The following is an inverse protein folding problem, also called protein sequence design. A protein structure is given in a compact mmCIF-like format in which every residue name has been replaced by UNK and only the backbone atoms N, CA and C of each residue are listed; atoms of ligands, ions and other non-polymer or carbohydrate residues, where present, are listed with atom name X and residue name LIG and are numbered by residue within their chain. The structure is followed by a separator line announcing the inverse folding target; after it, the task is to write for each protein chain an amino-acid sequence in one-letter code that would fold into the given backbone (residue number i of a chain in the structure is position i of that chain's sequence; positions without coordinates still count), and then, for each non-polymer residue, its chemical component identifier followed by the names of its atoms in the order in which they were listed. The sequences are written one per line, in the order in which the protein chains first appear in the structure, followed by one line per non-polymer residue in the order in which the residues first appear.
data_IF_768867146262
#
_entry.id   IF_768867146262
#
_cell.length_a   1.000
_cell.length_b   1.000
_cell.length_c   1.000
_cell.angle_alpha   90.00
_cell.angle_beta   90.00
_cell.angle_gamma   90.00
#
_symmetry.space_group_name_H-M   'P 1'
#
loop_
_entity.id
_entity.type
_entity.pdbx_description
1 polymer ?
#
# COMPACT_ATOMS: atom_id res chain seq x y z
N UNK A 1 -18.83 -10.47 -21.59
CA UNK A 1 -20.27 -9.78 -21.64
C UNK A 1 -21.19 -10.78 -20.72
N UNK A 2 -21.09 -12.07 -20.63
CA UNK A 2 -21.80 -13.14 -19.80
C UNK A 2 -21.69 -12.88 -18.34
N UNK A 3 -20.42 -12.45 -17.90
CA UNK A 3 -20.26 -12.27 -16.28
C UNK A 3 -21.10 -11.07 -15.85
N UNK A 4 -21.12 -9.60 -16.78
CA UNK A 4 -21.51 -8.81 -16.53
C UNK A 4 -23.20 -9.05 -16.62
N UNK A 5 -23.91 -10.14 -17.43
CA UNK A 5 -25.32 -10.35 -17.74
C UNK A 5 -25.45 -11.11 -16.46
N UNK A 6 -24.91 -12.21 -16.35
CA UNK A 6 -25.16 -12.76 -14.93
C UNK A 6 -24.86 -12.23 -13.58
N UNK A 7 -24.30 -11.15 -13.22
CA UNK A 7 -24.09 -10.38 -11.89
C UNK A 7 -25.42 -9.75 -11.48
N UNK A 8 -25.79 -9.79 -10.54
CA UNK A 8 -26.42 -9.15 -9.74
C UNK A 8 -26.90 -7.88 -9.65
N UNK A 9 -27.91 -7.08 -9.64
CA UNK A 9 -27.69 -5.74 -9.25
C UNK A 9 -27.55 -5.25 -7.82
N UNK A 10 -27.86 -6.11 -7.19
CA UNK A 10 -27.77 -5.81 -5.40
C UNK A 10 -27.64 -6.75 -4.88
N UNK A 11 -26.03 -6.51 -3.71
CA UNK A 11 -26.06 -8.04 -3.18
C UNK A 11 -25.56 -7.20 -1.88
N UNK A 12 -25.67 -7.97 -0.54
CA UNK A 12 -25.49 -8.04 0.69
C UNK A 12 -23.65 -8.54 0.90
N UNK A 13 -22.84 -7.86 1.61
CA UNK A 13 -21.65 -8.23 1.62
C UNK A 13 -22.13 -9.56 2.82
N UNK A 14 -20.77 -10.56 2.60
CA UNK A 14 -21.02 -11.39 3.93
C UNK A 14 -20.09 -11.59 4.56
N UNK A 15 -20.15 -11.86 5.50
CA UNK A 15 -19.56 -11.94 7.15
C UNK A 15 -18.82 -13.46 7.07
N UNK A 16 -17.81 -13.31 7.41
CA UNK A 16 -16.74 -14.45 8.15
C UNK A 16 -18.23 -15.52 9.11
N UNK A 17 -18.10 -16.34 9.09
CA UNK A 17 -19.60 -17.41 10.02
C UNK A 17 -20.33 -17.10 9.12
N UNK A 18 -20.58 -16.26 8.12
CA UNK A 18 -22.35 -16.20 7.90
C UNK A 18 -22.50 -16.17 6.17
N UNK A 19 -23.58 -16.96 5.42
CA UNK A 19 -23.88 -16.67 3.81
C UNK A 19 -22.71 -17.50 3.50
N UNK A 20 -22.41 -16.67 2.26
CA UNK A 20 -21.21 -17.25 1.80
C UNK A 20 -19.43 -17.80 1.84
N UNK A 21 -19.61 -16.93 2.85
CA UNK A 21 -18.68 -17.03 4.25
C UNK A 21 -18.18 -18.08 5.18
N UNK A 22 -19.69 -19.23 5.55
CA UNK A 22 -19.91 -19.88 6.40
C UNK A 22 -19.00 -20.41 7.12
N UNK A 23 -18.23 -21.08 6.02
CA UNK A 23 -17.10 -22.20 6.25
C UNK A 23 -15.67 -21.60 6.60
N UNK A 24 -15.72 -20.49 6.57
CA UNK A 24 -14.56 -19.52 6.66
C UNK A 24 -14.08 -19.36 8.12
N UNK A 25 -13.34 -19.74 9.16
CA UNK A 25 -13.12 -19.36 10.88
C UNK A 25 -11.82 -18.76 10.71
N UNK A 26 -12.05 -18.14 11.74
CA UNK A 26 -10.98 -17.27 12.29
C UNK A 26 -9.77 -18.66 12.73
N UNK A 27 -8.66 -18.85 12.46
CA UNK A 27 -7.44 -19.53 12.72
C UNK A 27 -5.96 -18.50 12.96
N UNK A 28 -5.78 -18.93 14.13
CA UNK A 28 -3.83 -18.75 14.79
C UNK A 28 -3.11 -19.58 14.51
N UNK A 29 -2.87 -18.97 13.95
CA UNK A 29 -1.45 -19.62 12.91
C UNK A 29 0.11 -18.76 13.23
N UNK A 30 1.16 -19.17 13.73
CA UNK A 30 2.35 -18.45 13.64
C UNK A 30 2.90 -18.60 12.57
N UNK A 31 2.69 -19.56 12.39
CA UNK A 31 3.87 -19.10 10.52
C UNK A 31 2.54 -18.12 9.59
N UNK A 32 1.44 -17.48 10.03
CA UNK A 32 0.73 -16.70 9.39
C UNK A 32 0.83 -15.26 9.85
N UNK A 33 0.76 -15.23 11.07
CA UNK A 33 0.73 -13.79 12.22
C UNK A 33 2.24 -12.97 11.71
N UNK A 34 3.20 -14.17 12.16
CA UNK A 34 4.52 -13.45 12.37
C UNK A 34 5.17 -12.72 10.81
N UNK A 35 5.10 -13.50 9.51
CA UNK A 35 5.13 -12.50 8.27
C UNK A 35 4.27 -11.62 7.88
N UNK A 36 2.61 -11.85 8.39
CA UNK A 36 1.83 -10.70 8.17
C UNK A 36 2.04 -9.52 9.05
N UNK A 37 2.52 -9.83 10.38
CA UNK A 37 3.16 -8.58 11.56
C UNK A 37 4.55 -7.73 10.98
N UNK A 38 4.97 -8.79 10.24
CA UNK A 38 6.05 -7.98 9.59
C UNK A 38 6.23 -6.41 8.42
N UNK A 39 4.80 -7.78 7.55
CA UNK A 39 4.43 -6.73 6.35
C UNK A 39 3.43 -5.19 7.20
N UNK A 40 3.03 -5.85 7.81
CA UNK A 40 2.15 -4.21 8.52
C UNK A 40 3.05 -3.18 9.19
N UNK A 41 4.30 -3.78 9.81
CA UNK A 41 5.03 -2.79 9.86
C UNK A 41 5.57 -1.82 8.78
N UNK A 42 5.92 -2.69 7.41
CA UNK A 42 6.06 -2.08 6.71
C UNK A 42 4.96 -0.98 6.06
N UNK A 43 3.83 -1.49 6.13
CA UNK A 43 2.96 -0.58 5.42
C UNK A 43 2.76 0.54 6.19
N UNK A 44 2.71 0.18 7.59
CA UNK A 44 2.67 1.54 8.74
C UNK A 44 3.55 2.69 8.13
N UNK A 45 4.70 2.52 7.87
CA UNK A 45 5.84 3.18 7.16
C UNK A 45 5.79 3.58 5.96
N UNK A 46 4.82 2.70 5.07
CA UNK A 46 4.49 3.71 3.51
C UNK A 46 3.80 4.08 3.95
N UNK A 47 2.12 3.74 4.66
CA UNK A 47 1.48 5.10 5.36
C UNK A 47 1.92 6.10 5.44
N UNK A 48 2.88 6.48 6.46
CA UNK A 48 3.08 7.28 6.76
C UNK A 48 4.24 8.50 5.77
N UNK A 49 4.48 7.71 5.04
CA UNK A 49 5.16 8.38 3.93
C UNK A 49 4.03 9.12 2.85
N UNK A 50 3.00 7.89 2.51
CA UNK A 50 2.16 8.63 1.40
C UNK A 50 1.39 9.53 2.53
N UNK A 51 1.35 9.89 3.35
CA UNK A 51 0.29 11.03 4.57
C UNK A 51 0.83 12.22 4.26
N UNK A 52 2.60 11.92 4.39
CA UNK A 52 3.17 13.25 4.21
C UNK A 52 3.31 13.72 3.04
N UNK A 53 3.33 12.91 1.99
CA UNK A 53 3.67 13.35 0.18
C UNK A 53 2.08 13.96 0.28
N UNK A 54 1.12 13.39 0.26
CA UNK A 54 -0.66 13.91 0.14
C UNK A 54 -0.21 15.14 0.76
N UNK A 55 0.05 15.00 2.36
CA UNK A 55 -0.03 16.78 2.73
C UNK A 55 1.06 17.76 1.96
N UNK A 56 2.01 17.29 2.07
CA UNK A 56 2.90 18.20 1.49
C UNK A 56 2.39 19.04 0.08
N UNK A 57 1.95 17.86 -0.62
CA UNK A 57 2.05 17.97 -1.95
C UNK A 57 0.30 18.75 -2.51
N UNK A 58 -0.24 18.48 -1.29
CA UNK A 58 -2.15 18.93 -1.55
C UNK A 58 -2.15 20.34 -0.94
N UNK A 59 -1.29 20.51 0.56
CA UNK A 59 -1.78 21.75 1.02
C UNK A 59 -0.46 22.82 1.24
N UNK A 60 1.06 21.97 0.77
CA UNK A 60 2.10 22.86 0.91
C UNK A 60 2.63 22.83 2.17
N UNK A 61 2.49 22.21 3.66
CA UNK A 61 2.51 22.29 5.08
C UNK A 61 3.27 20.96 5.35
N UNK A 62 4.33 21.25 6.25
CA UNK A 62 4.11 19.73 6.99
C UNK A 62 3.09 18.92 7.55
N UNK A 63 3.64 17.56 7.40
CA UNK A 63 2.05 16.73 8.54
C UNK A 63 2.44 16.54 10.03
N UNK A 64 1.61 16.51 10.49
CA UNK A 64 1.44 16.67 11.69
C UNK A 64 1.66 15.11 12.67
N UNK A 65 1.98 14.75 14.19
CA UNK A 65 2.63 13.97 14.09
C UNK A 65 1.09 13.08 14.97
N UNK A 66 -0.16 14.16 15.27
CA UNK A 66 -1.01 13.79 15.12
C UNK A 66 -1.93 13.05 13.64
N UNK A 67 -1.75 13.87 12.72
CA UNK A 67 -1.96 13.20 11.44
C UNK A 67 -1.47 12.02 10.88
N UNK A 68 -0.03 11.84 11.06
CA UNK A 68 0.28 10.80 10.95
C UNK A 68 -0.18 9.31 11.86
N UNK A 69 -0.22 9.56 12.91
CA UNK A 69 -0.51 8.67 13.95
C UNK A 69 -1.93 8.24 13.78
N UNK A 70 -2.82 9.02 13.40
CA UNK A 70 -3.72 8.86 13.20
C UNK A 70 -4.32 7.94 11.42
N UNK A 71 -3.80 8.70 10.94
CA UNK A 71 -3.37 7.74 9.66
C UNK A 71 -3.17 6.72 9.97
N UNK A 72 -2.19 5.77 10.33
CA UNK A 72 -1.73 4.23 10.65
C UNK A 72 -2.94 3.90 11.71
N UNK A 73 -3.57 4.86 12.35
CA UNK A 73 -4.33 3.51 13.35
C UNK A 73 -5.76 3.37 12.72
N UNK A 74 -6.15 4.27 11.27
CA UNK A 74 -7.30 4.40 10.56
C UNK A 74 -6.92 3.26 9.58
N UNK A 75 -5.74 3.24 8.75
CA UNK A 75 -5.40 1.93 8.17
C UNK A 75 -5.62 0.87 8.79
N UNK A 76 -4.75 0.45 10.16
CA UNK A 76 -5.13 -0.65 10.55
C UNK A 76 -6.74 -1.28 11.21
N UNK A 77 -7.34 -0.15 11.67
CA UNK A 77 -8.71 -0.32 11.70
C UNK A 77 -9.52 -0.83 10.47
N UNK A 78 -9.20 0.28 9.65
CA UNK A 78 -9.94 -0.27 8.46
C UNK A 78 -9.58 -1.61 7.87
N UNK A 79 -7.93 -2.25 7.87
CA UNK A 79 -7.75 -3.91 7.78
C UNK A 79 -8.36 -4.96 8.72
N UNK A 80 -8.36 -4.07 9.93
CA UNK A 80 -9.28 -4.90 10.87
C UNK A 80 -10.90 -5.68 10.53
N UNK A 81 -11.19 -4.21 10.16
CA UNK A 81 -12.81 -4.26 9.45
C UNK A 81 -12.59 -5.10 8.44
N UNK A 82 -12.11 -4.75 7.57
CA UNK A 82 -12.10 -5.89 6.24
C UNK A 82 -11.51 -6.54 6.13
N UNK A 83 -11.03 -7.48 7.33
CA UNK A 83 -10.85 -8.74 7.65
C UNK A 83 -12.43 -9.68 8.49
N UNK A 84 -13.26 -8.84 8.41
CA UNK A 84 -14.42 -9.35 9.10
C UNK A 84 -15.34 -9.66 7.88
N UNK A 85 -15.10 -9.43 6.96
CA UNK A 85 -15.71 -9.95 5.17
C UNK A 85 -14.64 -10.96 4.63
N UNK A 86 -13.41 -11.18 5.19
CA UNK A 86 -12.78 -12.37 4.45
C UNK A 86 -12.45 -11.53 3.49
N UNK A 87 -11.75 -9.98 3.43
CA UNK A 87 -11.33 -9.47 2.02
C UNK A 87 -9.43 -9.10 3.18
N UNK A 88 -8.75 -9.17 1.91
CA UNK A 88 -7.34 -8.65 2.15
C UNK A 88 -7.29 -7.36 2.94
N UNK A 89 -6.23 -6.96 3.67
CA UNK A 89 -6.28 -6.17 4.20
C UNK A 89 -5.80 -4.62 3.32
N UNK A 90 -6.24 -3.79 3.67
CA UNK A 90 -6.08 -2.34 3.35
C UNK A 90 -4.70 -1.78 3.47
N UNK A 91 -4.73 -0.94 2.59
CA UNK A 91 -3.00 0.06 2.68
C UNK A 91 -3.43 1.66 2.34
N UNK A 92 -2.81 2.38 2.31
CA UNK A 92 -2.75 3.97 1.91
C UNK A 92 -2.54 3.65 0.71
N UNK A 93 -3.60 4.15 -0.72
CA UNK A 93 -3.10 4.08 -1.96
C UNK A 93 -2.00 4.98 -2.24
N UNK A 94 -0.86 5.02 -2.77
CA UNK A 94 0.03 5.70 -3.33
C UNK A 94 -0.17 6.59 -4.31
N UNK A 95 -1.20 5.42 -5.20
CA UNK A 95 -1.04 6.21 -6.67
C UNK A 95 -1.80 8.09 -6.11
N UNK A 96 -2.57 7.98 -5.14
CA UNK A 96 -3.78 9.05 -4.67
C UNK A 96 -2.69 10.60 -4.31
N UNK A 97 -1.50 10.33 -4.27
CA UNK A 97 -0.30 11.37 -3.98
C UNK A 97 -0.35 12.14 -5.12
N UNK A 98 -0.18 11.70 -6.08
CA UNK A 98 0.09 12.37 -7.56
C UNK A 98 -1.39 12.68 -7.64
N UNK A 99 -2.80 12.41 -7.38
CA UNK A 99 -3.32 13.18 -8.01
C UNK A 99 -4.05 14.08 -6.84
N UNK A 100 -3.94 13.95 -5.34
CA UNK A 100 -3.65 14.90 -4.66
C UNK A 100 -2.92 16.29 -4.82
N UNK A 101 -1.68 15.80 -5.33
CA UNK A 101 -0.05 17.11 -5.40
C UNK A 101 -0.91 17.84 -6.89
N UNK A 102 -1.22 16.88 -7.88
CA UNK A 102 -1.78 17.89 -9.30
C UNK A 102 -3.36 18.51 -9.03
N UNK A 103 -4.11 17.76 -8.42
CA UNK A 103 -5.58 18.44 -8.24
C UNK A 103 -5.56 19.46 -6.71
N UNK A 104 -5.08 19.60 -6.48
CA UNK A 104 -5.24 20.23 -4.81
C UNK A 104 -6.42 20.30 -4.36
N UNK A 105 -6.89 18.65 -4.41
CA UNK A 105 -8.35 18.42 -3.75
C UNK A 105 -8.20 18.09 -2.28
N UNK A 106 -7.84 18.41 -1.41
CA UNK A 106 -7.79 18.18 0.09
C UNK A 106 -8.99 18.26 0.90
N UNK A 107 -10.43 18.47 0.29
CA UNK A 107 -11.53 18.77 1.22
C UNK A 107 -11.97 17.42 1.99
N UNK A 108 -12.34 17.11 2.91
CA UNK A 108 -12.73 15.93 3.60
C UNK A 108 -13.67 15.47 3.10
N UNK A 109 -14.28 16.40 2.60
CA UNK A 109 -16.01 16.03 2.37
C UNK A 109 -16.23 15.84 0.90
N UNK A 110 -14.99 16.25 -0.11
CA UNK A 110 -14.76 15.73 -1.00
C UNK A 110 -14.53 14.31 -1.26
N UNK A 111 -13.12 13.75 -0.48
CA UNK A 111 -12.69 12.68 -0.01
C UNK A 111 -13.90 11.95 0.55
N UNK A 112 -14.54 12.08 1.46
CA UNK A 112 -15.52 11.02 2.17
C UNK A 112 -16.81 10.75 1.14
N UNK A 113 -17.19 12.10 0.33
CA UNK A 113 -18.10 11.59 -1.04
C UNK A 113 -17.40 10.04 -1.86
N UNK A 114 -16.19 10.23 -2.10
CA UNK A 114 -15.62 9.22 -3.17
C UNK A 114 -15.74 7.89 -1.96
N UNK A 115 -15.25 7.82 -1.02
CA UNK A 115 -15.70 6.91 -0.27
C UNK A 115 -16.82 6.09 -0.26
N UNK A 116 -17.86 7.03 0.28
CA UNK A 116 -19.20 6.56 0.26
C UNK A 116 -19.79 5.98 -1.33
N UNK A 117 -19.42 7.03 -2.74
CA UNK A 117 -19.50 6.02 -3.75
C UNK A 117 -19.03 4.70 -3.84
N UNK A 118 -17.86 4.62 -3.65
CA UNK A 118 -16.88 3.36 -4.06
C UNK A 118 -18.09 2.35 -2.37
N UNK A 119 -18.45 2.40 -1.51
CA UNK A 119 -19.24 1.18 -0.77
C UNK A 119 -20.55 1.09 -1.57
N UNK A 120 -21.21 2.24 -2.09
CA UNK A 120 -22.54 2.15 -3.01
C UNK A 120 -21.86 1.26 -4.06
N UNK A 121 -20.62 1.45 -4.64
CA UNK A 121 -20.50 0.12 -5.62
C UNK A 121 -19.96 -0.92 -4.98
N UNK A 122 -19.61 -1.26 -3.97
CA UNK A 122 -20.01 -2.59 -3.94
C UNK A 122 -21.07 -3.42 -2.99
N UNK A 123 -22.07 -2.69 -2.91
CA UNK A 123 -23.63 -3.04 -2.97
C UNK A 123 -24.06 -3.29 -4.20
N UNK A 124 -23.48 -3.34 -5.35
CA UNK A 124 -23.37 -3.68 -7.02
C UNK A 124 -22.78 -4.65 -7.45
N UNK A 125 -22.46 -5.89 -7.29
CA UNK A 125 -21.78 -6.71 -8.33
C UNK A 125 -21.48 -6.88 -9.92
N UNK A 126 -22.69 -6.03 -10.35
CA UNK A 126 -22.72 -5.70 -11.51
C UNK A 126 -21.56 -4.55 -12.05
N UNK A 127 -21.28 -3.72 -11.15
CA UNK A 127 -19.95 -2.54 -11.50
C UNK A 127 -18.88 -3.43 -11.49
N UNK A 128 -18.37 -4.18 -10.50
CA UNK A 128 -17.30 -5.13 -10.17
C UNK A 128 -17.70 -5.72 -11.15
N UNK A 129 -18.28 -6.88 -12.17
CA UNK A 129 -18.68 -7.58 -13.41
C UNK A 129 -17.61 -6.67 -14.62
N UNK A 130 -18.34 -5.20 -14.45
CA UNK A 130 -17.97 -4.29 -15.68
C UNK A 130 -16.59 -3.91 -15.31
N UNK A 131 -15.56 -3.61 -14.55
CA UNK A 131 -14.50 -3.50 -14.29
C UNK A 131 -13.50 -4.69 -14.27
N UNK A 132 -14.01 -6.34 -14.17
CA UNK A 132 -13.51 -7.25 -14.37
C UNK A 132 -13.00 -7.78 -15.73
N UNK A 133 -14.44 -7.39 -16.65
CA UNK A 133 -13.78 -7.31 -17.99
C UNK A 133 -13.19 -6.11 -18.93
N UNK A 134 -12.64 -5.00 -18.05
CA UNK A 134 -12.07 -4.38 -18.87
C UNK A 134 -10.71 -4.66 -19.31
N UNK A 135 -10.24 -4.34 -21.02
CA UNK A 135 -9.16 -4.70 -21.51
C UNK A 135 -7.86 -4.42 -20.90
N UNK A 136 -7.23 -5.56 -20.58
CA UNK A 136 -6.04 -5.78 -20.41
C UNK A 136 -4.86 -4.44 -21.09
N UNK A 137 -5.30 -3.99 -21.95
CA UNK A 137 -4.41 -2.95 -22.40
C UNK A 137 -5.07 -1.32 -22.19
N UNK A 138 -6.44 -1.17 -21.90
CA UNK A 138 -6.83 -0.20 -20.59
C UNK A 138 -6.18 -0.27 -19.45
N UNK A 139 -6.37 -1.55 -18.84
CA UNK A 139 -5.66 -1.05 -17.46
C UNK A 139 -4.08 -0.87 -17.26
N UNK A 140 -3.20 -1.56 -18.49
CA UNK A 140 -2.14 -1.29 -18.71
C UNK A 140 -1.70 0.25 -18.84
N UNK A 141 -2.19 0.58 -19.26
CA UNK A 141 -1.84 1.91 -19.91
C UNK A 141 -2.27 3.26 -18.56
N UNK A 142 -3.34 3.18 -18.01
CA UNK A 142 -3.34 3.37 -16.96
C UNK A 142 -2.60 3.51 -15.67
N UNK A 143 -2.25 1.98 -15.24
CA UNK A 143 -1.11 1.36 -14.66
C UNK A 143 -0.18 2.15 -14.83
N UNK A 144 0.80 2.34 -16.34
CA UNK A 144 1.95 3.26 -16.41
C UNK A 144 1.83 4.67 -15.79
N UNK A 145 1.25 5.83 -16.11
CA UNK A 145 0.93 6.56 -15.63
C UNK A 145 0.28 7.05 -14.14
N UNK A 146 -0.18 5.80 -13.65
CA UNK A 146 -0.09 5.36 -11.89
C UNK A 146 1.22 5.60 -11.42
N UNK A 147 1.95 4.23 -12.07
CA UNK A 147 3.26 4.33 -11.31
C UNK A 147 4.65 5.20 -11.46
N UNK A 148 4.76 5.84 -13.27
CA UNK A 148 5.09 7.02 -12.87
C UNK A 148 4.98 8.07 -11.76
N UNK A 149 3.62 8.42 -11.67
CA UNK A 149 3.30 9.52 -10.49
C UNK A 149 3.81 8.97 -9.37
N UNK A 150 3.61 7.73 -9.08
CA UNK A 150 4.61 7.09 -7.24
C UNK A 150 5.95 7.23 -7.39
N UNK A 151 6.12 6.94 -8.39
CA UNK A 151 7.76 7.16 -8.76
C UNK A 151 8.32 8.71 -8.34
N UNK A 152 7.39 9.93 -9.65
CA UNK A 152 7.93 11.25 -8.76
C UNK A 152 7.76 11.08 -7.38
N UNK A 153 6.56 11.06 -7.26
CA UNK A 153 6.57 11.43 -5.72
C UNK A 153 7.47 10.47 -4.71
N UNK A 154 8.06 9.52 -4.75
CA UNK A 154 9.07 8.87 -3.88
C UNK A 154 10.44 9.59 -4.61
N UNK A 155 10.66 10.33 -5.48
CA UNK A 155 11.60 11.19 -5.90
C UNK A 155 11.61 12.44 -5.03
N UNK A 156 10.07 13.03 -5.13
CA UNK A 156 10.31 14.27 -4.17
C UNK A 156 10.28 13.89 -2.97
N UNK A 157 9.90 13.43 -2.19
CA UNK A 157 9.93 12.43 -0.58
C UNK A 157 11.69 12.39 -0.61
N UNK A 158 12.55 11.70 -1.04
CA UNK A 158 13.89 11.81 -1.27
C UNK A 158 14.83 12.70 -0.87
N UNK A 159 14.41 13.57 -2.27
CA UNK A 159 14.90 15.09 -2.44
C UNK A 159 14.70 16.48 -1.98
N UNK A 160 13.83 16.03 -0.50
CA UNK A 160 13.00 16.81 0.34
C UNK A 160 14.07 17.58 0.96
N UNK A 161 15.41 16.77 1.57
CA UNK A 161 16.14 17.35 2.11
C UNK A 161 17.44 17.16 1.73
N UNK A 162 18.72 17.65 1.40
CA UNK A 162 19.92 17.78 1.15
C UNK A 162 20.58 16.52 0.92
N UNK A 163 20.81 15.63 -0.19
CA UNK A 163 21.37 14.52 -0.03
C UNK A 163 22.53 14.44 -0.06
N UNK A 164 23.13 14.46 0.99
CA UNK A 164 24.52 14.04 1.22
C UNK A 164 25.28 12.69 0.88
N UNK A 165 26.66 12.32 0.92
CA UNK A 165 27.39 11.08 1.26
C UNK A 165 26.74 9.95 1.62
N UNK A 166 26.11 10.28 3.03
CA UNK A 166 25.37 9.05 3.51
C UNK A 166 24.11 8.96 3.07
N UNK A 167 23.57 9.69 2.83
CA UNK A 167 21.82 9.45 1.82
C UNK A 167 21.94 8.81 1.15
N UNK A 168 23.48 9.19 -0.18
CA UNK A 168 23.29 8.47 -1.44
C UNK A 168 23.71 6.86 -0.79
N UNK A 169 24.54 6.75 0.06
CA UNK A 169 24.93 5.04 0.55
C UNK A 169 23.67 4.64 0.87
N UNK A 170 22.39 4.80 1.87
CA UNK A 170 21.75 4.49 2.38
C UNK A 170 20.69 4.32 1.06
N UNK A 171 20.01 4.93 0.40
CA UNK A 171 19.74 5.49 -0.69
C UNK A 171 19.61 4.21 -1.68
N UNK A 172 21.25 3.93 -2.52
CA UNK A 172 21.55 3.24 -3.27
C UNK A 172 21.93 1.68 -2.62
N UNK A 173 22.21 1.60 -1.85
CA UNK A 173 22.10 0.24 -1.08
C UNK A 173 20.57 -0.37 -0.87
N UNK A 174 19.67 0.43 -0.50
CA UNK A 174 18.48 0.06 0.13
C UNK A 174 17.68 -0.03 -1.29
N UNK A 175 17.36 1.18 -1.88
CA UNK A 175 17.22 0.00 -3.53
C UNK A 175 17.80 -1.00 -4.20
N UNK A 176 19.18 -0.75 -4.41
CA UNK A 176 19.45 -1.88 -5.17
C UNK A 176 19.47 -3.38 -4.30
N UNK A 177 18.90 -3.56 -3.20
CA UNK A 177 18.69 -4.84 -2.24
C UNK A 177 16.97 -5.19 -2.78
N UNK A 178 16.38 -3.69 -2.61
CA UNK A 178 15.12 -3.67 -2.88
C UNK A 178 15.05 -4.26 -4.26
N UNK A 179 15.16 -3.90 -5.24
CA UNK A 179 15.14 -3.94 -6.24
C UNK A 179 15.39 -5.69 -6.95
N UNK A 180 16.92 -5.70 -6.80
CA UNK A 180 17.62 -6.75 -6.96
C UNK A 180 16.79 -7.97 -6.49
N UNK A 181 16.49 -8.27 -5.29
CA UNK A 181 15.55 -9.13 -4.52
C UNK A 181 14.41 -9.42 -5.19
N UNK A 182 13.76 -8.23 -5.25
CA UNK A 182 12.37 -8.38 -6.14
C UNK A 182 12.05 -8.50 -7.23
N UNK A 183 12.97 -7.83 -8.44
CA UNK A 183 13.06 -8.39 -9.40
C UNK A 183 13.55 -9.90 -10.17
N UNK A 184 14.62 -10.27 -9.40
CA UNK A 184 15.11 -11.85 -9.11
C UNK A 184 14.14 -12.79 -9.17
N UNK A 185 13.84 -13.57 -10.20
CA UNK A 185 12.93 -14.81 -9.66
C UNK A 185 13.67 -15.52 -8.93
N UNK A 186 13.58 -16.35 -7.88
CA UNK A 186 13.98 -17.04 -6.94
C UNK A 186 15.32 -16.64 -6.26
N UNK A 187 15.50 -15.46 -6.25
CA UNK A 187 16.79 -14.94 -5.45
C UNK A 187 16.77 -15.22 -4.01
N UNK A 188 15.68 -15.76 -3.25
CA UNK A 188 15.26 -16.04 -1.97
C UNK A 188 15.46 -17.65 -1.98
N UNK A 189 15.34 -18.04 -2.71
CA UNK A 189 14.77 -19.56 -2.68
C UNK A 189 15.92 -20.62 -1.77
N UNK A 190 16.89 -20.28 -1.86
CA UNK A 190 18.18 -20.98 -1.13
C UNK A 190 18.03 -20.20 0.88
N UNK A 191 17.10 -19.48 1.08
CA UNK A 191 17.01 -18.94 2.24
C UNK A 191 16.29 -19.88 3.04
N UNK A 192 16.33 -20.14 4.73
CA UNK A 192 15.03 -20.88 4.99
C UNK A 192 13.98 -20.06 4.80
N UNK A 193 12.49 -20.95 4.89
CA UNK A 193 10.97 -21.05 4.49
C UNK A 193 10.45 -19.80 4.89
N UNK A 194 10.88 -19.34 6.62
CA UNK A 194 10.68 -18.11 6.65
C UNK A 194 11.12 -16.46 6.21
N UNK A 195 12.13 -16.54 6.07
CA UNK A 195 12.72 -15.24 5.25
C UNK A 195 12.84 -15.14 3.75
N UNK A 196 12.25 -16.64 2.89
CA UNK A 196 11.87 -16.92 1.77
C UNK A 196 9.96 -15.58 1.71
N UNK A 197 8.96 -16.32 2.88
CA UNK A 197 7.92 -15.70 3.31
C UNK A 197 8.22 -14.29 3.52
N UNK A 198 9.51 -13.44 4.73
CA UNK A 198 9.11 -11.96 3.98
C UNK A 198 9.77 -11.36 3.09
N UNK A 199 10.89 -11.87 2.74
CA UNK A 199 11.68 -11.25 1.04
C UNK A 199 11.64 -11.76 0.23
N UNK A 200 11.23 -13.02 -0.18
CA UNK A 200 10.73 -13.33 -1.43
C UNK A 200 9.19 -13.11 -2.11
N UNK A 201 8.55 -12.49 -1.33
CA UNK A 201 7.21 -11.95 -2.23
C UNK A 201 7.50 -10.22 -2.57
N UNK A 202 8.29 -9.70 -1.89
CA UNK A 202 8.32 -8.13 -2.07
C UNK A 202 9.52 -7.51 -2.36
N UNK A 203 10.09 -6.65 -3.24
CA UNK A 203 10.89 -5.80 -2.84
C UNK A 203 10.64 -4.38 -2.01
N UNK A 204 10.30 -4.38 -1.49
CA UNK A 204 9.48 -3.17 -0.53
C UNK A 204 10.17 -3.68 0.99
N UNK A 205 9.93 -4.99 1.54
CA UNK A 205 10.47 -5.53 2.37
C UNK A 205 12.41 -4.94 2.57
N UNK A 206 13.24 -5.88 1.89
CA UNK A 206 13.92 -5.58 1.96
C UNK A 206 14.76 -4.70 1.89
N UNK A 207 14.23 -3.83 0.84
CA UNK A 207 14.42 -2.30 0.75
C UNK A 207 14.03 -1.08 2.12
N UNK A 208 13.08 -1.31 2.31
CA UNK A 208 12.86 -0.95 4.09
C UNK A 208 13.70 -0.90 5.28
N UNK A 209 14.00 -2.19 5.13
CA UNK A 209 14.48 -3.12 6.26
C UNK A 209 16.33 -2.42 6.30
N UNK A 210 16.65 -2.26 4.80
CA UNK A 210 18.27 -1.86 4.37
C UNK A 210 17.76 -0.61 4.97
N UNK A 211 17.32 0.52 4.29
CA UNK A 211 17.18 1.80 4.62
C UNK A 211 16.77 2.31 6.12
N UNK A 212 16.33 1.19 7.00
CA UNK A 212 15.95 1.18 8.44
C UNK A 212 17.95 1.08 9.12
N UNK A 213 18.37 0.30 8.78
CA UNK A 213 19.58 -0.42 9.59
C UNK A 213 20.48 0.41 8.75
N UNK A 214 20.71 0.86 7.69
CA UNK A 214 21.56 1.69 7.40
C UNK A 214 21.47 3.18 8.05
N UNK A 215 20.56 3.54 7.84
CA UNK A 215 20.66 5.22 8.97
C UNK A 215 20.67 4.81 10.46
N UNK A 216 20.62 4.03 10.85
CA UNK A 216 20.99 3.62 12.22
C UNK A 216 22.11 3.24 12.78
N UNK A 217 22.81 2.73 11.69
CA UNK A 217 24.69 2.30 11.64
C UNK A 217 25.36 3.35 11.18
N UNK A 218 24.99 3.97 10.33
CA UNK A 218 25.77 5.15 9.25
C UNK A 218 25.68 6.25 10.20
N UNK A 219 26.75 6.54 11.01
CA UNK A 219 27.26 7.76 11.76
C UNK A 219 26.53 9.26 10.77
N UNK A 220 25.76 10.12 11.83
CA UNK A 220 25.13 11.00 11.42
C UNK A 220 26.26 12.13 10.99
N UNK A 221 26.41 12.71 9.65
CA UNK A 221 27.70 13.37 9.69
C UNK A 221 27.74 14.67 10.73
N UNK A 222 28.18 14.95 11.55
CA UNK A 222 28.01 16.41 12.17
C UNK A 222 28.05 17.66 11.53
N UNK A 223 27.24 18.34 11.56
CA UNK A 223 27.27 19.74 11.03
C UNK A 223 28.42 20.24 11.79
#
# INVERSE_FOLDING_TARGET
FEQIKNAAWIAVPSFIGFGALSDMHVVFQANAIIPIGIMFIVTAIETVGDISACIEGGMAREATDTELSGGVICDGLGSSFAALFGVLPNTSFSQNVGLVSMTKVVNRFAISMGAIFLILCGFCPKIGAIMSVMPQSVLGGAAVMMFASILISGIQLITKEPIGSREITIISVAIGLGYGLGATNGATSQLPYYIQLVFGGSGIVPCSLAAILLNIVLPKNSK
#
